data_IF_668766713283
#
_entry.id   IF_668766713283
#
_cell.length_a   1.000
_cell.length_b   1.000
_cell.length_c   1.000
_cell.angle_alpha   90.00
_cell.angle_beta   90.00
_cell.angle_gamma   90.00
#
_symmetry.space_group_name_H-M   'P 1'
#
loop_
_entity.id
_entity.type
_entity.pdbx_description
1 polymer ?
#
# COMPACT_ATOMS: atom_id res chain seq x y z
N UNK A 1 -36.96 -8.75 -26.04
CA UNK A 1 -36.76 -9.14 -24.84
C UNK A 1 -35.61 -10.59 -24.46
N UNK A 2 -34.55 -10.42 -24.31
CA UNK A 2 -33.48 -11.59 -24.68
C UNK A 2 -33.48 -12.41 -23.12
N UNK A 3 -34.13 -13.43 -23.14
CA UNK A 3 -34.20 -14.53 -22.04
C UNK A 3 -32.54 -15.04 -21.90
N UNK A 4 -32.27 -14.45 -20.31
CA UNK A 4 -30.72 -14.73 -19.95
C UNK A 4 -30.88 -16.24 -19.52
N UNK A 5 -30.14 -17.15 -20.13
CA UNK A 5 -30.11 -18.16 -19.92
C UNK A 5 -30.07 -18.32 -18.29
N UNK A 6 -30.92 -19.16 -17.77
CA UNK A 6 -30.78 -19.64 -16.25
C UNK A 6 -29.27 -20.05 -15.37
N UNK A 7 -28.71 -20.91 -16.48
CA UNK A 7 -27.18 -20.96 -15.59
C UNK A 7 -26.10 -20.07 -16.22
N UNK A 8 -26.38 -19.17 -16.72
CA UNK A 8 -24.88 -18.14 -17.27
C UNK A 8 -24.72 -17.57 -15.88
N UNK A 9 -23.85 -17.54 -14.89
CA UNK A 9 -23.12 -16.64 -14.26
C UNK A 9 -22.79 -15.30 -14.55
N UNK A 10 -23.02 -14.18 -13.95
CA UNK A 10 -22.82 -12.84 -13.73
C UNK A 10 -20.98 -12.49 -14.19
N UNK A 11 -20.75 -12.17 -14.87
CA UNK A 11 -18.68 -11.91 -14.71
C UNK A 11 -18.93 -10.42 -13.77
N UNK A 12 -17.50 -10.54 -13.07
CA UNK A 12 -17.47 -9.27 -11.88
C UNK A 12 -16.04 -9.00 -12.18
N UNK A 13 -15.36 -7.76 -12.39
CA UNK A 13 -14.12 -7.75 -12.39
C UNK A 13 -13.82 -6.98 -11.02
N UNK A 14 -13.08 -7.64 -10.56
CA UNK A 14 -12.53 -6.91 -8.66
C UNK A 14 -11.30 -6.39 -9.30
N UNK A 15 -11.22 -4.80 -9.45
CA UNK A 15 -9.94 -4.25 -10.12
C UNK A 15 -9.11 -3.94 -8.70
N UNK A 16 -8.69 -4.79 -7.59
CA UNK A 16 -8.20 -4.82 -6.28
C UNK A 16 -7.28 -6.48 -6.83
N UNK A 17 -6.08 -6.54 -5.59
CA UNK A 17 -5.33 -7.41 -5.48
C UNK A 17 -6.49 -8.34 -4.18
N UNK A 18 -6.42 -9.51 -4.67
CA UNK A 18 -7.28 -10.34 -3.74
C UNK A 18 -6.36 -10.60 -2.51
N UNK A 19 -7.35 -9.94 -0.91
CA UNK A 19 -7.37 -9.97 0.49
C UNK A 19 -6.67 -11.63 0.83
N UNK A 20 -5.97 -11.50 2.03
CA UNK A 20 -5.63 -13.02 2.10
C UNK A 20 -5.74 -12.51 4.09
N UNK A 21 -6.64 -14.05 4.68
CA UNK A 21 -6.73 -15.48 3.74
C UNK A 21 -8.08 -15.17 3.38
N UNK A 22 -9.04 -14.33 3.02
CA UNK A 22 -10.05 -14.64 2.68
C UNK A 22 -10.64 -12.68 1.72
N UNK A 23 -11.03 -12.85 0.78
CA UNK A 23 -11.84 -11.38 0.23
C UNK A 23 -13.18 -10.87 0.37
N UNK A 24 -13.55 -10.27 1.05
CA UNK A 24 -14.80 -9.77 1.58
C UNK A 24 -16.01 -9.91 0.64
N UNK A 25 -15.91 -9.09 -0.76
CA UNK A 25 -15.74 -8.86 -1.63
C UNK A 25 -16.19 -10.16 -2.39
N UNK A 26 -15.23 -11.27 -2.64
CA UNK A 26 -15.71 -12.65 -3.09
C UNK A 26 -16.38 -13.29 -2.10
N UNK A 27 -16.74 -13.31 -1.04
CA UNK A 27 -17.66 -13.57 0.39
C UNK A 27 -19.09 -13.43 0.20
N UNK A 28 -18.62 -12.16 -0.85
CA UNK A 28 -20.43 -11.20 -0.90
C UNK A 28 -21.13 -12.07 -2.42
N UNK A 29 -19.98 -11.52 -3.16
CA UNK A 29 -20.35 -12.43 -4.59
C UNK A 29 -20.77 -13.61 -4.77
N UNK A 30 -19.82 -14.33 -4.18
CA UNK A 30 -20.11 -15.50 -4.19
C UNK A 30 -21.65 -16.20 -3.87
N UNK A 31 -22.19 -15.92 -2.73
CA UNK A 31 -23.47 -15.70 -2.44
C UNK A 31 -24.85 -15.85 -3.48
N UNK A 32 -25.69 -16.19 -3.37
CA UNK A 32 -27.12 -16.11 -4.94
C UNK A 32 -27.48 -14.80 -4.22
N UNK A 33 -27.64 -14.19 -4.92
CA UNK A 33 -28.29 -12.63 -4.90
C UNK A 33 -29.99 -12.71 -5.70
N UNK A 34 -30.88 -12.51 -5.64
CA UNK A 34 -31.90 -12.82 -5.85
C UNK A 34 -31.82 -12.89 -7.68
N UNK A 35 -31.17 -14.77 -7.17
CA UNK A 35 -31.57 -15.14 -8.32
C UNK A 35 -30.45 -15.09 -9.37
N UNK A 36 -29.84 -14.34 -9.15
CA UNK A 36 -28.15 -14.41 -9.87
C UNK A 36 -27.53 -14.79 -9.20
N UNK A 37 -26.32 -15.67 -10.26
CA UNK A 37 -25.10 -15.66 -9.46
C UNK A 37 -24.07 -15.15 -9.97
N UNK A 38 -22.87 -14.80 -9.76
CA UNK A 38 -21.74 -13.95 -10.20
C UNK A 38 -20.40 -14.78 -9.97
N UNK A 39 -19.68 -14.49 -10.81
CA UNK A 39 -18.24 -15.10 -11.17
C UNK A 39 -17.82 -13.54 -10.99
N UNK A 40 -16.61 -13.80 -9.76
CA UNK A 40 -15.77 -12.83 -9.71
C UNK A 40 -14.41 -13.60 -10.02
N UNK A 41 -13.40 -12.46 -10.99
CA UNK A 41 -12.50 -12.34 -11.57
C UNK A 41 -11.42 -11.09 -10.93
N UNK A 42 -10.41 -11.26 -9.83
CA UNK A 42 -9.44 -10.32 -9.69
C UNK A 42 -8.34 -9.73 -10.69
N UNK A 43 -8.38 -8.50 -11.04
CA UNK A 43 -7.42 -7.90 -11.71
C UNK A 43 -6.74 -6.89 -10.72
N UNK A 44 -5.31 -7.16 -10.49
CA UNK A 44 -4.48 -6.56 -9.74
C UNK A 44 -4.22 -4.86 -10.68
N UNK A 45 -4.60 -3.76 -9.90
CA UNK A 45 -4.45 -2.41 -10.76
C UNK A 45 -3.66 -1.61 -9.71
N UNK A 46 -2.98 -2.10 -8.91
CA UNK A 46 -2.30 -1.05 -7.98
C UNK A 46 -1.08 -2.48 -7.63
N UNK A 47 -0.11 -1.80 -8.38
CA UNK A 47 1.30 -1.84 -7.94
C UNK A 47 2.51 -1.41 -6.49
N UNK A 48 3.22 -1.86 -5.50
CA UNK A 48 3.75 -1.01 -4.69
C UNK A 48 5.06 -1.18 -4.74
N UNK A 49 6.60 -0.68 -5.31
CA UNK A 49 7.57 -0.57 -5.17
C UNK A 49 8.46 0.53 -4.54
N UNK A 50 9.10 0.25 -3.55
CA UNK A 50 10.19 0.86 -3.57
C UNK A 50 11.12 1.67 -5.05
N UNK A 51 10.78 2.89 -4.56
CA UNK A 51 11.95 3.69 -5.87
C UNK A 51 13.70 3.94 -5.14
N UNK A 52 14.54 3.02 -5.82
CA UNK A 52 15.34 2.96 -5.49
C UNK A 52 16.28 4.40 -5.14
N UNK A 53 16.30 4.97 -6.18
CA UNK A 53 16.58 6.02 -6.13
C UNK A 53 16.19 7.29 -4.90
N UNK A 54 15.04 7.34 -5.03
CA UNK A 54 14.35 7.66 -3.60
C UNK A 54 15.15 6.98 -2.07
N UNK A 55 15.27 5.74 -1.76
CA UNK A 55 15.79 5.11 -1.01
C UNK A 55 16.68 5.24 -0.83
N UNK A 56 17.59 5.45 -1.53
CA UNK A 56 19.50 5.98 -1.55
C UNK A 56 19.24 7.49 -1.47
N UNK A 57 18.94 8.36 -1.91
CA UNK A 57 19.08 9.92 -1.14
C UNK A 57 18.02 9.73 0.60
N UNK A 58 16.99 9.30 0.82
CA UNK A 58 16.58 8.90 2.48
C UNK A 58 18.06 8.40 2.71
N UNK A 59 18.78 7.23 2.20
CA UNK A 59 19.54 6.62 3.58
C UNK A 59 20.71 7.79 3.21
N UNK A 60 21.28 8.54 2.02
CA UNK A 60 22.29 9.47 2.37
C UNK A 60 21.82 10.57 3.30
N UNK A 61 20.65 11.16 2.86
CA UNK A 61 20.35 12.11 4.25
C UNK A 61 20.50 12.17 5.45
N UNK A 62 19.97 10.50 5.84
CA UNK A 62 20.34 9.56 7.00
C UNK A 62 21.82 9.85 7.11
N UNK A 63 22.33 9.54 6.85
CA UNK A 63 23.54 8.91 7.42
C UNK A 63 24.75 10.40 7.79
N UNK A 64 23.99 11.65 6.97
CA UNK A 64 24.67 12.61 7.17
C UNK A 64 24.30 13.54 8.30
N UNK A 65 23.04 12.74 8.66
CA UNK A 65 22.64 13.29 9.48
C UNK A 65 22.09 14.85 9.20
N UNK A 66 21.37 15.09 8.32
CA UNK A 66 20.87 16.10 7.25
C UNK A 66 19.33 16.75 7.44
N UNK A 67 18.91 15.97 8.86
CA UNK A 67 17.56 16.15 9.22
C UNK A 67 17.64 16.53 10.42
N UNK A 68 17.51 18.02 10.77
CA UNK A 68 16.95 18.46 11.93
C UNK A 68 17.05 19.71 12.55
N UNK A 69 17.32 20.52 13.32
CA UNK A 69 17.08 21.88 13.69
C UNK A 69 18.37 22.66 13.48
N UNK A 70 19.31 22.03 13.33
CA UNK A 70 20.08 23.20 13.00
C UNK A 70 20.75 23.98 11.50
N UNK A 71 21.59 24.62 11.63
CA UNK A 71 21.99 25.35 10.03
C UNK A 71 22.48 24.73 9.31
N UNK A 72 23.37 22.99 9.70
CA UNK A 72 23.90 22.04 8.23
C UNK A 72 22.72 21.36 8.19
N UNK A 73 21.59 21.07 8.58
CA UNK A 73 20.76 20.16 7.83
C UNK A 73 20.05 20.67 6.80
N UNK A 74 19.93 19.75 6.05
CA UNK A 74 19.26 19.80 4.28
C UNK A 74 17.53 20.06 4.58
N UNK A 75 17.53 19.24 5.97
CA UNK A 75 15.92 19.06 6.02
C UNK A 75 15.80 19.58 7.32
N UNK A 76 14.37 20.07 7.60
CA UNK A 76 13.96 20.62 9.12
C UNK A 76 13.30 19.36 9.81
N UNK A 77 12.84 18.28 8.74
CA UNK A 77 11.61 17.09 9.58
C UNK A 77 11.56 16.05 8.22
N UNK A 78 10.93 15.51 8.68
CA UNK A 78 10.13 13.98 8.07
C UNK A 78 8.82 13.80 8.03
N UNK A 79 8.37 14.00 7.08
CA UNK A 79 6.73 13.49 6.67
C UNK A 79 6.25 12.81 6.66
N UNK A 80 5.23 11.53 6.85
CA UNK A 80 5.04 10.41 6.37
C UNK A 80 3.63 10.24 5.72
N UNK A 81 2.85 9.89 4.28
CA UNK A 81 1.54 10.65 3.92
C UNK A 81 1.25 8.75 3.74
N UNK A 82 1.67 7.81 3.94
CA UNK A 82 1.52 6.99 3.83
C UNK A 82 1.53 5.57 4.82
N UNK A 83 1.16 4.25 4.93
CA UNK A 83 1.97 3.51 5.49
C UNK A 83 3.15 2.70 4.77
N UNK A 84 2.75 2.88 3.90
CA UNK A 84 4.02 1.96 2.59
C UNK A 84 5.15 3.13 3.02
N UNK A 85 5.17 4.28 3.17
CA UNK A 85 6.40 5.40 3.33
C UNK A 85 6.99 5.24 4.63
N UNK A 86 5.92 4.59 5.71
CA UNK A 86 6.62 4.05 7.33
C UNK A 86 7.70 3.09 6.96
N UNK A 87 6.79 1.63 6.26
CA UNK A 87 7.34 0.42 6.17
C UNK A 87 8.78 0.52 5.36
N UNK A 88 9.06 1.82 4.28
CA UNK A 88 10.08 1.76 3.39
C UNK A 88 10.94 2.56 4.69
N UNK A 89 11.01 3.36 5.38
CA UNK A 89 11.85 4.05 6.29
C UNK A 89 11.82 3.18 7.15
N UNK A 90 10.95 2.42 7.86
CA UNK A 90 11.44 1.02 8.72
C UNK A 90 12.69 -0.22 8.17
N UNK A 91 12.81 -0.35 7.44
CA UNK A 91 13.57 -1.36 6.62
C UNK A 91 14.86 -0.49 6.48
N UNK A 92 14.55 0.68 5.82
CA UNK A 92 16.02 1.62 5.70
C UNK A 92 16.76 1.99 7.26
N UNK A 93 16.04 1.67 7.97
CA UNK A 93 16.67 2.41 9.22
C UNK A 93 17.18 0.93 10.22
N UNK A 94 16.20 -0.43 9.36
CA UNK A 94 16.40 -1.58 9.99
C UNK A 94 17.68 -2.60 9.69
N UNK A 95 17.95 -2.12 8.71
CA UNK A 95 19.36 -2.01 8.00
C UNK A 95 20.66 -1.43 8.81
N UNK A 96 20.54 -0.16 9.48
CA UNK A 96 21.14 0.08 10.18
C UNK A 96 20.99 0.09 11.54
N UNK A 97 20.99 -0.59 12.95
CA UNK A 97 21.49 -0.85 14.03
C UNK A 97 22.16 0.10 14.63
N UNK A 98 21.42 1.27 14.73
CA UNK A 98 21.95 2.41 15.55
C UNK A 98 21.34 3.90 16.02
N UNK A 99 20.74 3.77 17.19
CA UNK A 99 20.30 4.94 17.51
C UNK A 99 20.07 6.48 17.25
N UNK A 100 19.16 6.40 16.31
CA UNK A 100 18.58 7.33 15.46
C UNK A 100 17.28 7.98 16.00
N UNK A 101 17.35 9.07 17.14
CA UNK A 101 16.59 10.14 17.56
C UNK A 101 15.81 10.95 16.64
N UNK A 102 15.10 10.52 15.90
CA UNK A 102 14.11 11.66 15.02
C UNK A 102 12.93 12.42 15.45
N UNK A 103 12.47 13.19 15.41
CA UNK A 103 11.46 13.59 15.50
C UNK A 103 10.50 13.10 13.95
N UNK A 104 9.43 12.19 14.28
CA UNK A 104 8.71 11.82 13.22
C UNK A 104 7.30 12.45 13.28
N UNK A 105 7.01 13.24 12.34
CA UNK A 105 5.74 13.10 12.17
C UNK A 105 4.48 12.33 11.24
N UNK A 106 3.38 11.78 12.21
CA UNK A 106 2.64 10.91 11.44
C UNK A 106 1.45 11.48 11.61
N UNK A 107 0.93 11.82 9.75
CA UNK A 107 -0.47 12.11 9.68
C UNK A 107 -1.33 10.88 9.20
N UNK A 108 -1.57 10.05 9.83
CA UNK A 108 -2.86 8.93 9.26
C UNK A 108 -4.28 9.64 8.99
N UNK A 109 -4.53 9.34 8.14
CA UNK A 109 -6.23 9.40 7.68
C UNK A 109 -6.77 8.02 7.98
#
# INVERSE_FOLDING_TARGET
MTQLNPSAKVPVLLLKTKSTPGDSYEDLLSRQHSGYEFESTFVPVLHHSFQDAGMTLIRDVLNRRAIGTNTSAAYGGLIFTSQRAVEAFTNLVDEKKGELTLVVLRVLY
#
